data_IF_197028913244
#
_entry.id   IF_197028913244
#
_cell.length_a   1.000
_cell.length_b   1.000
_cell.length_c   1.000
_cell.angle_alpha   90.00
_cell.angle_beta   90.00
_cell.angle_gamma   90.00
#
_symmetry.space_group_name_H-M   'P 1'
#
loop_
_entity.id
_entity.type
_entity.pdbx_description
1 polymer ?
#
# COMPACT_ATOMS: atom_id res chain seq x y z
N UNK A 1 23.98 -7.83 -16.05
CA UNK A 1 24.19 -8.04 -15.32
C UNK A 1 22.83 -8.30 -15.06
N UNK A 2 22.26 -8.38 -14.52
CA UNK A 2 21.27 -9.11 -13.69
C UNK A 2 21.30 -8.54 -12.43
N UNK A 3 22.28 -7.87 -11.83
CA UNK A 3 22.29 -7.64 -10.77
C UNK A 3 20.99 -6.59 -9.84
N UNK A 4 20.32 -6.06 -11.46
CA UNK A 4 19.32 -5.47 -11.09
C UNK A 4 18.05 -5.68 -10.81
N UNK A 5 17.79 -7.44 -11.81
CA UNK A 5 16.66 -7.62 -11.43
C UNK A 5 16.51 -7.88 -10.22
N UNK A 6 15.37 -8.08 -9.45
CA UNK A 6 14.66 -7.86 -8.76
C UNK A 6 15.27 -7.01 -7.27
N UNK A 7 16.00 -6.21 -7.73
CA UNK A 7 16.55 -5.32 -7.14
C UNK A 7 15.30 -3.96 -6.74
N UNK A 8 15.20 -3.48 -5.48
CA UNK A 8 14.21 -2.71 -5.00
C UNK A 8 14.65 -1.38 -5.15
N UNK A 9 14.60 -0.42 -6.05
CA UNK A 9 14.90 1.21 -5.43
C UNK A 9 14.22 1.88 -4.26
N UNK A 10 12.79 1.64 -4.36
CA UNK A 10 12.06 1.99 -3.27
C UNK A 10 12.09 0.89 -2.38
N UNK A 11 12.43 0.89 -1.01
CA UNK A 11 11.71 0.29 0.32
C UNK A 11 10.12 0.64 0.06
N UNK A 12 9.24 -0.94 0.67
CA UNK A 12 8.02 -0.63 1.01
C UNK A 12 7.96 -1.59 2.82
N UNK A 13 6.98 -0.50 3.20
CA UNK A 13 6.78 -1.14 4.66
C UNK A 13 5.01 -1.01 5.14
N UNK A 14 4.79 -1.81 5.90
CA UNK A 14 3.22 -1.76 6.18
C UNK A 14 3.29 -0.96 7.67
N UNK A 15 2.06 -0.06 7.24
CA UNK A 15 1.66 0.39 8.35
C UNK A 15 1.47 -0.33 9.59
N UNK A 16 1.50 0.16 11.11
CA UNK A 16 1.10 -0.94 12.09
C UNK A 16 0.67 -0.05 13.25
N UNK A 17 -0.44 -0.26 13.51
CA UNK A 17 -1.50 0.36 14.61
C UNK A 17 -0.98 0.16 15.58
N UNK A 18 -1.52 1.20 16.72
CA UNK A 18 -1.40 0.91 17.79
C UNK A 18 -1.54 -0.20 18.53
N UNK A 19 -2.56 -1.11 18.11
CA UNK A 19 -3.06 -2.12 18.63
C UNK A 19 -2.16 -3.01 18.15
N UNK A 20 -1.56 -2.82 17.27
CA UNK A 20 -0.40 -4.42 16.17
C UNK A 20 -1.03 -4.41 14.97
N UNK A 21 -2.41 -4.14 14.43
CA UNK A 21 -2.69 -4.21 13.67
C UNK A 21 -2.07 -3.88 12.44
N UNK A 22 -1.48 -5.02 10.99
CA UNK A 22 -0.81 -4.11 10.28
C UNK A 22 -1.89 -4.17 8.94
N UNK A 23 -2.52 -3.15 8.66
CA UNK A 23 -4.34 -3.60 7.95
C UNK A 23 -4.13 -3.98 6.39
N UNK A 24 -3.21 -3.26 5.86
CA UNK A 24 -2.20 -4.13 4.40
C UNK A 24 -1.98 -5.43 4.23
N UNK A 25 -0.77 -5.75 5.48
CA UNK A 25 -0.43 -7.15 5.26
C UNK A 25 -0.91 -8.19 6.03
N UNK A 26 -2.19 -7.75 6.88
CA UNK A 26 -3.01 -8.71 7.20
C UNK A 26 -4.13 -9.12 6.56
N UNK A 27 -4.48 -8.52 5.48
CA UNK A 27 -5.14 -8.36 4.09
C UNK A 27 -4.54 -9.50 3.15
N UNK A 28 -3.32 -9.23 2.70
CA UNK A 28 -2.64 -10.08 2.29
C UNK A 28 -2.20 -11.59 2.69
N UNK A 29 -2.36 -11.44 3.71
CA UNK A 29 -2.26 -12.61 4.79
C UNK A 29 -3.73 -13.51 4.65
N UNK A 30 -5.19 -12.61 4.40
CA UNK A 30 -6.19 -13.11 4.60
C UNK A 30 -6.34 -13.84 2.88
N UNK A 31 -6.20 -12.98 2.10
CA UNK A 31 -5.96 -13.71 0.62
C UNK A 31 -5.52 -14.97 0.78
N UNK A 32 -4.27 -14.98 1.27
CA UNK A 32 -3.31 -16.26 0.96
C UNK A 32 -4.05 -17.52 1.73
N UNK A 33 -4.21 -17.07 2.52
CA UNK A 33 -5.00 -18.10 3.46
C UNK A 33 -6.22 -18.54 2.80
N UNK A 34 -7.03 -18.16 2.09
CA UNK A 34 -8.27 -18.23 1.27
C UNK A 34 -8.07 -19.78 0.39
N UNK A 35 -8.61 -20.35 -0.02
CA UNK A 35 -8.43 -21.02 -1.16
C UNK A 35 -9.57 -21.10 -2.17
N UNK A 36 -9.74 -19.72 -3.13
CA UNK A 36 -9.91 -19.43 -3.83
C UNK A 36 -9.25 -19.15 -5.49
N UNK A 37 -9.88 -19.66 -6.12
CA UNK A 37 -9.54 -18.30 -7.48
C UNK A 37 -9.53 -17.21 -7.31
N UNK A 38 -10.46 -16.65 -7.22
CA UNK A 38 -10.15 -14.99 -6.87
C UNK A 38 -9.22 -14.50 -5.72
N UNK A 39 -9.63 -15.02 -4.70
CA UNK A 39 -8.74 -14.65 -3.88
C UNK A 39 -6.97 -14.41 -4.49
N UNK A 40 -6.33 -15.39 -5.01
CA UNK A 40 -5.18 -15.98 -5.62
C UNK A 40 -4.86 -14.92 -6.72
N UNK A 41 -5.83 -14.94 -7.60
CA UNK A 41 -5.59 -13.22 -8.49
C UNK A 41 -5.77 -11.82 -7.88
N UNK A 42 -6.55 -11.88 -6.85
CA UNK A 42 -6.11 -10.68 -5.94
C UNK A 42 -4.93 -10.20 -5.62
N UNK A 43 -4.35 -11.22 -4.63
CA UNK A 43 -2.85 -11.59 -4.05
C UNK A 43 -1.75 -11.04 -5.60
N UNK A 44 -1.93 -12.10 -6.16
CA UNK A 44 -1.20 -11.59 -7.62
C UNK A 44 -1.07 -9.79 -7.47
N UNK A 45 -2.29 -9.71 -7.73
CA UNK A 45 -2.25 -8.38 -8.88
C UNK A 45 -1.56 -7.41 -7.66
N UNK A 46 -2.01 -7.61 -6.15
CA UNK A 46 -1.30 -6.54 -4.80
C UNK A 46 -0.02 -6.79 -4.70
N UNK A 47 0.44 -8.02 -5.20
CA UNK A 47 1.76 -8.40 -5.42
C UNK A 47 2.61 -7.36 -6.66
N UNK A 48 2.04 -7.70 -7.36
CA UNK A 48 2.68 -7.08 -8.56
C UNK A 48 2.72 -5.27 -8.54
N UNK A 49 1.44 -5.00 -8.22
CA UNK A 49 1.74 -3.29 -8.20
C UNK A 49 2.68 -2.93 -6.84
N UNK A 50 2.00 -3.55 -5.67
CA UNK A 50 3.69 -3.37 -4.96
C UNK A 50 5.04 -3.55 -5.41
N UNK A 51 5.29 -4.22 -6.32
CA UNK A 51 6.70 -4.25 -6.89
C UNK A 51 6.78 -3.45 -7.92
N UNK A 52 5.55 -2.74 -8.83
CA UNK A 52 5.96 -2.01 -9.17
C UNK A 52 6.38 -0.55 -8.57
N UNK A 53 5.28 -0.27 -7.78
CA UNK A 53 5.46 1.16 -6.61
C UNK A 53 6.90 0.57 -6.11
N UNK A 54 7.38 -0.37 -6.21
CA UNK A 54 9.30 -0.33 -5.23
C UNK A 54 10.14 -0.50 -6.51
N UNK A 55 9.80 -0.22 -7.70
CA UNK A 55 10.49 -0.41 -8.67
C UNK A 55 10.46 1.27 -9.17
N UNK A 56 9.73 1.95 -8.94
CA UNK A 56 9.20 3.10 -10.43
C UNK A 56 8.57 4.19 -8.80
N UNK A 57 8.15 3.90 -7.77
CA UNK A 57 7.35 5.07 -7.25
C UNK A 57 6.64 5.32 -8.13
N UNK A 58 5.94 6.49 -7.23
CA UNK A 58 4.97 7.09 -7.85
C UNK A 58 4.90 7.70 -9.30
N UNK A 59 6.24 7.46 -9.86
CA UNK A 59 6.64 8.30 -11.87
C UNK A 59 5.54 6.73 -12.30
N UNK A 60 5.12 5.79 -11.79
CA UNK A 60 4.41 4.59 -12.68
C UNK A 60 3.30 5.29 -12.89
N UNK A 61 2.80 6.08 -12.55
CA UNK A 61 1.28 6.89 -12.60
C UNK A 61 0.09 6.15 -12.81
N UNK A 62 -0.78 6.73 -13.45
CA UNK A 62 -1.82 5.97 -13.65
C UNK A 62 -2.27 5.20 -15.13
N UNK A 63 -2.63 4.19 -14.50
CA UNK A 63 -3.66 3.94 -13.75
C UNK A 63 -3.50 3.17 -12.66
N UNK A 64 -2.02 2.79 -12.69
CA UNK A 64 -1.59 2.23 -11.62
C UNK A 64 -1.66 2.77 -10.47
N UNK A 65 -1.28 3.83 -10.22
CA UNK A 65 -0.76 4.64 -8.98
C UNK A 65 -1.74 6.53 -8.89
N UNK A 66 -2.57 6.84 -8.34
CA UNK A 66 -3.32 8.32 -8.51
C UNK A 66 -2.65 9.33 -7.11
N UNK A 67 -2.80 10.16 -6.97
CA UNK A 67 -2.64 11.24 -5.82
C UNK A 67 -3.87 11.76 -5.29
N UNK A 68 -4.22 11.52 -4.60
CA UNK A 68 -5.60 12.02 -3.83
C UNK A 68 -5.81 13.20 -3.49
N UNK A 69 -5.16 13.57 -2.20
CA UNK A 69 -5.07 14.44 -1.29
C UNK A 69 -3.35 14.95 -0.86
N UNK A 70 -3.13 15.98 -0.48
CA UNK A 70 -1.97 16.28 0.24
C UNK A 70 -0.95 15.40 0.43
N UNK A 71 -0.27 14.13 1.08
CA UNK A 71 0.54 13.14 1.38
C UNK A 71 -0.18 12.10 0.78
N UNK A 72 -1.37 12.05 0.62
CA UNK A 72 -1.98 10.40 0.60
C UNK A 72 -2.04 9.88 -1.28
N UNK A 73 -1.66 8.74 -1.51
CA UNK A 73 -1.19 8.40 -2.87
C UNK A 73 -2.28 7.29 -2.45
N UNK A 74 -2.67 6.71 -3.75
CA UNK A 74 -3.51 5.24 -4.16
C UNK A 74 -2.61 4.39 -4.68
N UNK A 75 -2.53 3.24 -4.69
CA UNK A 75 -2.29 1.88 -5.71
C UNK A 75 -3.73 1.36 -5.55
N UNK A 76 -3.61 0.95 -7.20
CA UNK A 76 -5.07 0.70 -7.95
C UNK A 76 -5.43 -0.86 -8.43
N UNK A 77 -5.13 -2.00 -7.30
CA UNK A 77 -4.63 -3.31 -8.36
C UNK A 77 -6.29 -4.28 -8.46
N UNK A 78 -6.38 -3.83 -9.51
CA UNK A 78 -7.98 -4.49 -9.90
C UNK A 78 -9.70 -3.54 -9.20
N UNK A 79 -9.84 -4.10 -8.10
CA UNK A 79 -10.81 -3.49 -7.49
C UNK A 79 -10.45 -3.18 -5.70
N UNK A 80 -9.43 -3.60 -5.35
CA UNK A 80 -8.62 -3.25 -4.49
C UNK A 80 -7.94 -2.15 -4.33
N UNK A 81 -7.57 -0.98 -3.08
CA UNK A 81 -6.87 0.27 -3.39
C UNK A 81 -6.66 -0.17 -2.07
N UNK A 82 -5.29 0.44 -2.13
CA UNK A 82 -4.08 0.47 -1.02
C UNK A 82 -3.98 1.94 -0.99
N UNK A 83 -4.31 2.76 0.20
CA UNK A 83 -3.31 4.42 0.62
C UNK A 83 -2.35 3.94 1.17
N UNK A 84 -1.34 5.12 0.43
CA UNK A 84 0.04 4.36 1.27
C UNK A 84 0.60 6.48 1.17
N UNK A 85 2.02 6.67 1.53
CA UNK A 85 2.64 7.86 1.59
C UNK A 85 4.22 7.50 1.38
N UNK A 86 4.62 8.63 0.82
CA UNK A 86 6.08 8.42 0.82
C UNK A 86 6.47 8.68 1.89
N UNK A 87 8.09 8.40 2.34
CA UNK A 87 8.52 8.32 3.82
C UNK A 87 10.06 8.03 3.55
N UNK A 88 10.61 8.01 4.53
CA UNK A 88 12.05 8.59 4.23
C UNK A 88 12.81 7.99 3.35
N UNK A 89 14.06 8.02 3.27
CA UNK A 89 15.24 7.75 2.15
C UNK A 89 14.29 7.11 0.97
N UNK A 90 13.25 7.51 0.07
CA UNK A 90 12.62 7.15 -0.88
C UNK A 90 11.59 5.77 -0.68
N UNK A 91 11.19 5.73 0.37
CA UNK A 91 10.27 4.34 0.72
C UNK A 91 9.19 4.90 0.77
N UNK A 92 8.18 4.26 1.33
CA UNK A 92 6.58 4.15 0.94
C UNK A 92 6.13 3.27 2.01
N UNK A 93 4.88 3.40 2.55
CA UNK A 93 4.08 3.31 3.70
C UNK A 93 2.91 2.63 3.24
N UNK A 94 2.84 1.43 3.30
CA UNK A 94 1.02 1.20 2.74
C UNK A 94 0.20 1.50 3.75
N UNK A 95 -0.78 2.15 4.59
CA UNK A 95 -1.66 2.06 4.84
C UNK A 95 -2.82 1.76 5.61
N UNK A 96 -3.83 1.41 4.46
CA UNK A 96 -4.75 0.80 4.90
C UNK A 96 -5.53 0.32 3.23
N UNK A 97 -6.49 -0.65 3.64
CA UNK A 97 -6.95 -1.35 2.38
C UNK A 97 -8.37 -1.15 2.19
N UNK A 98 -9.05 -0.77 1.41
CA UNK A 98 -10.68 -1.11 1.15
C UNK A 98 -10.87 -1.19 -0.55
N UNK A 99 -11.75 -2.00 -0.60
CA UNK A 99 -12.56 -2.67 -1.70
C UNK A 99 -13.36 -1.10 -2.61
N UNK A 100 -12.91 -0.90 -3.64
CA UNK A 100 -13.69 0.09 -4.60
C UNK A 100 -15.01 -0.27 -4.64
N UNK A 101 -16.02 0.23 -4.48
CA UNK A 101 -17.55 0.44 -4.60
C UNK A 101 -17.98 1.87 -5.56
N UNK A 102 -16.96 2.95 -5.58
CA UNK A 102 -17.59 3.84 -5.94
C UNK A 102 -16.34 4.25 -7.22
N UNK A 103 -16.85 5.65 -8.08
CA UNK A 103 -15.87 5.71 -8.88
C UNK A 103 -15.00 6.85 -8.03
N UNK A 104 -15.45 7.33 -7.20
CA UNK A 104 -13.99 8.22 -6.55
C UNK A 104 -13.84 7.92 -5.45
N UNK A 105 -12.96 7.61 -4.83
CA UNK A 105 -12.43 7.07 -3.24
C UNK A 105 -13.07 7.89 -2.22
N UNK A 106 -13.67 7.62 -1.57
CA UNK A 106 -14.55 8.42 -0.21
C UNK A 106 -13.56 9.14 0.63
N UNK A 107 -14.18 10.10 0.54
CA UNK A 107 -13.24 11.10 1.57
C UNK A 107 -12.61 10.43 2.85
N UNK A 108 -13.51 9.18 3.75
CA UNK A 108 -13.72 9.08 4.84
C UNK A 108 -12.05 8.22 4.91
N UNK A 109 -12.00 7.74 3.21
CA UNK A 109 -10.72 6.31 3.26
C UNK A 109 -9.50 7.49 3.23
N UNK A 110 -9.97 8.87 2.95
CA UNK A 110 -8.68 9.60 2.87
C UNK A 110 -8.62 10.34 4.39
N UNK A 111 -9.41 10.45 4.79
CA UNK A 111 -9.00 11.06 6.08
C UNK A 111 -8.55 10.18 6.75
N UNK A 112 -8.88 8.92 6.93
CA UNK A 112 -8.20 7.78 7.87
C UNK A 112 -7.18 7.71 7.27
N UNK A 113 -6.37 7.70 6.02
CA UNK A 113 -5.38 7.36 5.90
C UNK A 113 -4.24 8.72 6.28
N UNK A 114 -5.11 10.02 6.35
CA UNK A 114 -4.39 10.90 7.30
C UNK A 114 -3.95 10.91 8.62
N UNK A 115 -5.16 10.33 9.18
CA UNK A 115 -5.17 9.72 10.30
C UNK A 115 -3.79 8.91 10.68
N UNK A 116 -3.89 7.91 9.75
CA UNK A 116 -2.41 6.93 9.93
C UNK A 116 -1.51 7.75 9.93
N UNK A 117 -0.87 8.55 8.94
CA UNK A 117 -0.23 8.88 8.72
C UNK A 117 0.67 10.00 9.70
N UNK A 118 -0.76 10.76 10.53
CA UNK A 118 0.15 11.34 11.97
C UNK A 118 0.35 10.69 12.58
N UNK A 119 -0.44 9.20 13.15
CA UNK A 119 -0.26 8.08 13.57
C UNK A 119 1.48 7.66 13.83
N UNK A 120 1.80 7.65 12.32
CA UNK A 120 3.09 7.30 11.63
C UNK A 120 4.05 8.11 12.45
N UNK A 121 3.41 8.79 11.61
CA UNK A 121 4.59 10.27 12.14
C UNK A 121 5.30 10.84 13.89
N UNK A 122 4.59 10.47 14.63
CA UNK A 122 4.59 10.39 15.98
C UNK A 122 5.11 9.11 16.33
N UNK A 123 4.99 7.85 16.18
CA UNK A 123 5.65 6.88 16.43
C UNK A 123 6.92 6.05 15.83
N UNK A 124 6.74 6.93 14.44
CA UNK A 124 7.68 6.15 13.49
C UNK A 124 7.28 4.95 13.18
N UNK A 125 8.26 3.69 12.05
CA UNK A 125 7.94 2.43 12.08
C UNK A 125 8.57 1.62 13.28
N UNK A 126 7.63 0.98 13.58
CA UNK A 126 8.72 0.23 15.35
C UNK A 126 8.42 -0.64 15.37
N UNK A 127 8.16 -1.65 13.82
CA UNK A 127 8.81 -2.57 14.36
C UNK A 127 10.11 -3.45 14.81
N UNK A 128 11.04 -2.46 14.40
CA UNK A 128 12.26 -3.00 14.13
C UNK A 128 12.61 -3.25 16.15
N UNK A 129 12.02 -2.93 16.86
CA UNK A 129 12.34 -3.46 18.06
C UNK A 129 12.24 -4.52 18.66
#
# INVERSE_FOLDING_TARGET
MNSKRGRFVHAIYFYKDKQGNQPVLDYMRELARRDSKDSRIRLNKLNDYIELLSQQGTRAGQPYIKHLDAEIWELRPLRDRILFVAWLDGSFVLLHHFVKKTQKTPRREIEKAKRELQDLKERGLRDEE
#
